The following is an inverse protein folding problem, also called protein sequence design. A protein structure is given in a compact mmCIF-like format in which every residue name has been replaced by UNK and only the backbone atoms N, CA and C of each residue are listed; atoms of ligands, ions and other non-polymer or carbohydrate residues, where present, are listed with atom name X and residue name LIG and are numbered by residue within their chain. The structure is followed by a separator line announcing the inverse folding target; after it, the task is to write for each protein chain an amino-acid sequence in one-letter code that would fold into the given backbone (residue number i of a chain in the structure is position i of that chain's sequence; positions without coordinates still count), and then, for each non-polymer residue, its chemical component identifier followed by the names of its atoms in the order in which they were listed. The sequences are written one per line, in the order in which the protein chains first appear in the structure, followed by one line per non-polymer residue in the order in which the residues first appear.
data_IF_995277118438
#
_entry.id   IF_995277118438
#
_cell.length_a   1.000
_cell.length_b   1.000
_cell.length_c   1.000
_cell.angle_alpha   90.00
_cell.angle_beta   90.00
_cell.angle_gamma   90.00
#
_symmetry.space_group_name_H-M   'P 1'
#
loop_
_entity.id
_entity.type
_entity.pdbx_description
1 polymer ?
#
# COMPACT_ATOMS: atom_id res chain seq x y z
N UNK A 1 -29.96 17.38 -4.19
CA UNK A 1 -29.09 16.06 -3.11
C UNK A 1 -29.29 15.20 -4.23
N UNK A 2 -27.64 14.70 -4.55
CA UNK A 2 -27.41 13.87 -5.64
C UNK A 2 -27.65 12.17 -4.90
N UNK A 3 -28.69 11.75 -5.77
CA UNK A 3 -28.96 10.41 -5.81
C UNK A 3 -28.20 9.12 -4.70
N UNK A 4 -28.34 8.49 -3.61
CA UNK A 4 -27.45 7.06 -3.55
C UNK A 4 -26.90 6.46 -4.51
N UNK A 5 -27.78 6.51 -5.42
CA UNK A 5 -26.78 5.43 -7.01
C UNK A 5 -26.27 6.72 -7.59
N UNK A 6 -26.81 8.36 -8.23
CA UNK A 6 -25.42 8.83 -8.87
C UNK A 6 -23.92 9.15 -7.76
N UNK A 7 -23.75 8.91 -6.62
CA UNK A 7 -22.76 9.18 -5.44
C UNK A 7 -22.03 7.84 -5.45
N UNK A 8 -22.76 6.55 -5.43
CA UNK A 8 -22.09 4.97 -6.07
C UNK A 8 -21.78 5.19 -7.29
N UNK A 9 -22.01 5.74 -8.30
CA UNK A 9 -21.28 5.95 -9.52
C UNK A 9 -20.15 6.87 -9.69
N UNK A 10 -20.13 7.66 -9.23
CA UNK A 10 -19.35 8.83 -9.26
C UNK A 10 -17.80 8.32 -7.97
N UNK A 11 -18.14 7.40 -6.95
CA UNK A 11 -17.30 7.19 -6.31
C UNK A 11 -16.48 6.10 -6.65
N UNK A 12 -17.14 4.98 -7.87
CA UNK A 12 -16.47 4.38 -8.54
C UNK A 12 -15.79 4.94 -9.55
N UNK A 13 -15.83 6.27 -10.17
CA UNK A 13 -15.25 6.61 -11.40
C UNK A 13 -13.89 7.19 -10.85
N UNK A 14 -14.03 7.68 -9.47
CA UNK A 14 -12.77 8.79 -9.36
C UNK A 14 -11.72 7.34 -8.58
N UNK A 15 -12.85 6.50 -8.30
CA UNK A 15 -11.33 5.20 -7.58
C UNK A 15 -10.83 4.66 -9.23
N UNK A 16 -11.82 4.04 -10.20
CA UNK A 16 -10.55 3.79 -10.98
C UNK A 16 -10.05 4.32 -11.86
N UNK A 17 -10.46 6.36 -12.09
CA UNK A 17 -9.06 7.50 -12.98
C UNK A 17 -7.60 6.96 -11.55
N UNK A 18 -8.14 6.96 -10.02
CA UNK A 18 -6.87 7.04 -9.32
C UNK A 18 -6.16 5.85 -9.56
N UNK A 19 -6.32 4.48 -9.94
CA UNK A 19 -5.78 3.18 -10.30
C UNK A 19 -5.27 3.46 -11.62
N UNK A 20 -6.44 3.76 -12.45
CA UNK A 20 -4.95 3.84 -13.48
C UNK A 20 -3.56 4.85 -13.54
N UNK A 21 -3.77 5.92 -12.52
CA UNK A 21 -2.78 6.96 -12.37
C UNK A 21 -1.68 5.70 -11.81
N UNK A 22 -2.17 5.09 -10.83
CA UNK A 22 -1.41 4.33 -9.95
C UNK A 22 -0.48 2.78 -10.87
N UNK A 23 -1.71 2.75 -11.64
CA UNK A 23 -0.68 1.45 -12.49
C UNK A 23 0.55 2.14 -13.39
N UNK A 24 0.63 3.22 -14.03
CA UNK A 24 1.40 4.11 -14.95
C UNK A 24 2.55 4.30 -14.07
N UNK A 25 2.62 5.01 -13.04
CA UNK A 25 3.57 5.31 -11.89
C UNK A 25 4.25 4.13 -11.20
N UNK A 26 3.68 2.94 -10.74
CA UNK A 26 4.02 2.34 -9.88
C UNK A 26 5.29 1.08 -10.82
N UNK A 27 6.69 1.59 -10.35
CA UNK A 27 7.45 0.87 -10.28
C UNK A 27 7.97 -0.75 -9.41
N UNK A 28 6.63 -1.35 -10.04
CA UNK A 28 6.46 -2.80 -10.21
C UNK A 28 7.90 -3.14 -11.02
N UNK A 29 8.49 -4.35 -10.30
CA UNK A 29 9.72 -4.79 -11.27
C UNK A 29 8.48 -5.90 -12.31
N UNK A 30 8.94 -5.66 -13.59
CA UNK A 30 7.68 -6.16 -14.84
C UNK A 30 7.94 -7.88 -14.58
N UNK A 31 6.86 -8.40 -15.28
CA UNK A 31 6.13 -9.60 -15.20
C UNK A 31 7.30 -10.93 -15.05
N UNK A 32 8.34 -10.67 -15.58
CA UNK A 32 9.07 -11.61 -15.76
C UNK A 32 9.73 -12.23 -13.80
N UNK A 33 9.55 -11.86 -13.14
CA UNK A 33 9.89 -12.36 -11.65
C UNK A 33 8.57 -12.73 -11.37
N UNK A 34 7.65 -12.61 -11.74
CA UNK A 34 6.15 -13.17 -10.88
C UNK A 34 5.73 -14.79 -11.56
N UNK A 35 6.89 -15.77 -11.50
CA UNK A 35 6.69 -17.16 -11.35
C UNK A 35 5.99 -17.85 -10.11
N UNK A 36 5.01 -16.88 -9.61
CA UNK A 36 4.12 -16.95 -8.51
C UNK A 36 2.81 -18.12 -8.91
N UNK A 37 3.75 -19.25 -8.79
CA UNK A 37 2.40 -20.94 -9.42
C UNK A 37 0.91 -20.16 -8.44
N UNK A 38 0.07 -20.47 -8.89
CA UNK A 38 -1.19 -19.91 -8.64
C UNK A 38 -1.58 -21.26 -7.49
N UNK A 39 -2.44 -21.13 -6.61
CA UNK A 39 -2.45 -21.92 -5.52
C UNK A 39 -3.42 -22.69 -4.96
N UNK A 40 -2.66 -24.03 -4.37
CA UNK A 40 -3.84 -24.85 -3.57
C UNK A 40 -3.26 -24.97 -1.93
N UNK A 41 -4.33 -24.88 -1.23
CA UNK A 41 -4.39 -24.96 0.26
C UNK A 41 -3.04 -24.17 0.96
N UNK A 42 -3.68 -23.18 1.35
CA UNK A 42 -3.47 -23.27 3.32
C UNK A 42 -2.38 -23.64 3.54
N UNK A 43 -2.10 -22.54 4.31
CA UNK A 43 -0.62 -22.22 5.80
C UNK A 43 0.70 -22.01 5.06
N UNK A 44 1.09 -21.16 5.82
CA UNK A 44 2.61 -21.08 5.97
C UNK A 44 2.92 -19.69 5.14
N UNK A 45 2.73 -18.80 5.48
CA UNK A 45 3.48 -17.87 5.66
C UNK A 45 5.17 -17.61 6.81
N UNK A 46 6.07 -18.66 6.08
CA UNK A 46 7.29 -18.58 6.18
C UNK A 46 7.75 -17.24 5.74
N UNK A 47 8.51 -16.67 6.55
CA UNK A 47 9.22 -15.02 6.29
C UNK A 47 9.99 -15.62 4.56
N UNK A 48 9.43 -14.74 3.64
CA UNK A 48 10.45 -15.02 2.52
C UNK A 48 10.93 -13.56 3.15
N UNK A 49 12.42 -13.96 3.15
CA UNK A 49 13.73 -13.13 3.65
C UNK A 49 13.95 -12.73 2.01
N UNK A 50 13.06 -11.51 1.81
CA UNK A 50 13.72 -10.48 1.31
C UNK A 50 14.65 -9.47 1.46
N UNK A 51 15.81 -10.32 0.33
CA UNK A 51 17.06 -9.34 0.58
C UNK A 51 17.05 -7.89 0.00
N UNK A 52 16.89 -6.93 0.74
CA UNK A 52 16.65 -5.52 0.13
C UNK A 52 18.44 -5.02 -0.02
N UNK A 53 18.45 -5.18 -1.17
CA UNK A 53 20.00 -4.87 -1.56
C UNK A 53 20.33 -3.20 -1.04
N UNK A 54 21.07 -2.96 -0.42
CA UNK A 54 21.27 -1.25 -0.12
C UNK A 54 20.55 -0.36 -1.31
N UNK A 55 19.82 0.48 -0.94
CA UNK A 55 18.74 0.97 -1.42
C UNK A 55 20.01 2.19 -1.94
N UNK A 56 20.76 2.60 -3.15
CA UNK A 56 21.74 3.55 -2.94
C UNK A 56 20.81 4.50 -3.02
N UNK A 57 21.51 5.33 -1.99
CA UNK A 57 20.64 6.52 -1.69
C UNK A 57 21.34 7.80 -2.69
N UNK A 58 22.40 7.65 -3.49
CA UNK A 58 23.00 9.09 -4.14
C UNK A 58 22.20 8.96 -5.62
N UNK A 59 21.72 7.77 -5.98
CA UNK A 59 20.48 7.79 -7.34
C UNK A 59 19.01 7.66 -6.98
N UNK A 60 18.37 8.64 -6.31
CA UNK A 60 16.97 8.63 -5.78
C UNK A 60 16.38 8.59 -7.26
N UNK A 61 15.35 8.19 -7.65
CA UNK A 61 14.74 8.34 -8.76
C UNK A 61 13.93 9.77 -8.62
N UNK A 62 13.55 10.57 -9.40
CA UNK A 62 12.43 11.46 -9.42
C UNK A 62 11.58 10.97 -9.46
N UNK A 63 11.05 11.29 -7.64
CA UNK A 63 9.64 10.25 -7.04
C UNK A 63 8.39 11.81 -7.09
N UNK A 64 8.45 12.41 -7.81
CA UNK A 64 7.62 13.99 -8.25
C UNK A 64 7.14 13.39 -9.68
N UNK A 65 5.59 13.37 -10.05
CA UNK A 65 4.46 13.71 -11.26
C UNK A 65 4.99 15.11 -11.41
N UNK A 66 6.12 15.38 -11.98
CA UNK A 66 6.16 16.60 -12.50
C UNK A 66 5.41 18.04 -11.48
N UNK A 67 4.69 18.54 -11.89
CA UNK A 67 4.10 19.62 -10.58
C UNK A 67 3.04 19.17 -9.80
N UNK A 68 3.96 18.56 -8.81
CA UNK A 68 3.18 18.57 -7.69
C UNK A 68 2.49 17.53 -6.44
N UNK A 69 3.07 15.76 -6.75
CA UNK A 69 2.12 15.10 -5.39
C UNK A 69 3.65 14.04 -5.49
N UNK A 70 3.89 13.81 -4.15
CA UNK A 70 5.37 12.57 -4.12
C UNK A 70 4.43 11.54 -4.30
N UNK A 71 4.82 10.80 -4.83
CA UNK A 71 4.40 9.00 -5.07
C UNK A 71 5.20 8.23 -3.64
N UNK A 72 4.45 7.39 -3.00
CA UNK A 72 5.44 6.35 -2.32
C UNK A 72 5.74 5.04 -3.08
N UNK A 73 6.76 4.52 -2.79
CA UNK A 73 6.96 3.57 -2.91
C UNK A 73 6.01 2.26 -2.67
N UNK A 74 5.84 1.29 -3.39
CA UNK A 74 5.05 0.46 -3.11
C UNK A 74 5.83 -1.04 -2.67
N UNK A 75 6.05 -1.38 -1.60
CA UNK A 75 7.17 -2.39 -1.02
C UNK A 75 6.00 -3.79 -0.81
N UNK A 76 4.76 -3.86 -1.12
CA UNK A 76 4.19 -5.34 -1.19
C UNK A 76 2.32 -4.88 -1.65
N UNK A 77 1.90 -5.35 -2.90
CA UNK A 77 0.79 -5.52 -3.08
C UNK A 77 -0.12 -6.24 -2.20
N UNK A 78 -0.12 -5.71 -0.68
CA UNK A 78 -1.29 -6.41 -0.04
C UNK A 78 -1.17 -5.82 1.16
N UNK A 79 -2.04 -6.03 2.36
CA UNK A 79 -1.49 -5.97 4.05
C UNK A 79 -0.41 -6.17 4.16
N UNK A 80 0.17 -5.99 5.42
CA UNK A 80 0.65 -6.83 6.37
C UNK A 80 -0.06 -6.78 7.59
N UNK A 81 -0.13 -8.35 8.27
CA UNK A 81 -0.68 -8.54 9.12
C UNK A 81 -0.21 -8.51 10.33
N UNK A 82 -0.43 -7.65 11.10
CA UNK A 82 0.07 -7.35 12.55
C UNK A 82 -0.64 -8.12 13.73
N UNK A 83 -0.06 -8.78 14.02
CA UNK A 83 -0.80 -9.64 15.28
C UNK A 83 -0.90 -9.06 16.64
N UNK A 84 -2.03 -9.18 17.33
CA UNK A 84 -1.98 -9.18 18.90
C UNK A 84 -2.10 -7.32 19.31
N UNK A 85 -2.08 -6.47 18.50
CA UNK A 85 -1.63 -5.09 18.77
C UNK A 85 -1.83 -4.81 19.97
N UNK A 86 -0.85 -3.88 20.86
CA UNK A 86 -0.85 -3.62 21.96
C UNK A 86 -1.80 -2.43 21.73
N UNK A 87 -2.99 -2.33 23.01
CA UNK A 87 -3.76 -1.20 23.06
C UNK A 87 -3.23 -0.02 23.50
N UNK A 88 -4.30 0.77 23.85
CA UNK A 88 -4.04 2.25 24.92
C UNK A 88 -2.83 2.84 23.91
N UNK A 89 -1.87 3.33 25.30
CA UNK A 89 -1.12 4.43 24.48
C UNK A 89 0.06 4.29 24.00
N UNK A 90 0.14 2.71 23.40
CA UNK A 90 1.24 2.64 22.47
C UNK A 90 0.88 3.34 21.40
N UNK A 91 1.80 4.54 20.90
CA UNK A 91 1.72 4.70 19.73
C UNK A 91 2.01 4.47 18.39
N UNK A 92 1.62 3.76 17.41
CA UNK A 92 1.96 3.23 16.40
C UNK A 92 2.80 4.36 15.24
N UNK A 93 3.20 3.98 14.14
CA UNK A 93 3.79 5.14 13.33
C UNK A 93 3.54 4.44 12.29
N UNK A 94 3.07 4.40 11.51
CA UNK A 94 2.77 4.01 10.28
C UNK A 94 3.36 3.98 9.08
N UNK A 95 4.72 3.49 8.13
CA UNK A 95 5.27 4.30 6.93
C UNK A 95 4.24 4.30 5.71
N UNK A 96 4.23 5.64 5.53
CA UNK A 96 4.16 6.13 4.49
C UNK A 96 4.60 6.18 3.25
N UNK A 97 5.94 6.23 3.19
CA UNK A 97 6.25 6.34 2.01
C UNK A 97 6.86 5.10 1.23
N UNK A 98 6.78 4.28 2.02
CA UNK A 98 6.98 2.90 1.27
C UNK A 98 8.36 2.24 1.51
N UNK A 99 9.64 3.51 2.02
CA UNK A 99 11.12 3.47 2.17
C UNK A 99 11.68 2.13 3.54
N UNK A 100 10.46 1.92 4.02
CA UNK A 100 10.99 1.60 5.82
C UNK A 100 11.35 0.27 5.41
N UNK A 101 12.86 -0.16 6.16
CA UNK A 101 12.88 -1.41 6.36
C UNK A 101 12.26 -2.19 7.36
N UNK A 102 11.34 -1.63 7.79
CA UNK A 102 10.71 -2.12 9.50
C UNK A 102 9.35 -2.19 9.07
N UNK A 103 8.77 -2.61 7.46
CA UNK A 103 7.71 -2.59 7.10
C UNK A 103 6.72 -3.07 8.36
N UNK A 104 5.36 -2.94 8.41
CA UNK A 104 4.89 -1.88 8.06
C UNK A 104 4.50 -0.51 9.02
N UNK A 105 5.66 -0.72 9.66
CA UNK A 105 6.01 0.38 10.19
C UNK A 105 7.47 1.30 10.12
N UNK A 106 7.42 2.71 10.87
CA UNK A 106 8.58 3.72 10.00
C UNK A 106 9.71 3.58 10.48
N UNK A 107 10.87 3.99 10.17
CA UNK A 107 12.15 3.70 11.02
C UNK A 107 12.49 4.73 10.53
N UNK A 108 12.08 6.23 10.21
CA UNK A 108 13.05 7.20 10.02
C UNK A 108 13.37 7.47 8.12
N UNK A 109 13.52 6.39 7.18
CA UNK A 109 13.81 6.26 6.03
C UNK A 109 13.00 7.31 5.12
N UNK A 110 12.17 8.33 5.46
CA UNK A 110 11.34 8.83 5.27
C UNK A 110 11.85 10.53 5.50
N UNK A 111 12.82 10.77 6.10
CA UNK A 111 13.68 12.19 6.02
C UNK A 111 14.33 12.32 4.97
N UNK A 112 13.81 13.60 4.48
CA UNK A 112 14.71 14.62 3.19
C UNK A 112 13.07 13.76 1.98
N UNK A 113 12.21 13.39 2.19
CA UNK A 113 10.97 13.27 1.71
C UNK A 113 9.87 14.15 2.33
N UNK A 114 8.73 14.46 1.31
CA UNK A 114 7.17 14.76 1.71
C UNK A 114 6.52 14.09 2.20
N UNK A 115 7.10 12.53 2.35
CA UNK A 115 6.26 12.07 3.31
C UNK A 115 6.42 11.73 4.67
N UNK A 116 5.54 11.98 5.74
CA UNK A 116 5.18 11.77 7.19
C UNK A 116 4.66 10.61 7.86
N UNK A 117 5.12 9.63 9.09
CA UNK A 117 4.68 8.55 9.26
C UNK A 117 3.21 8.93 9.67
N UNK A 118 2.08 8.03 9.83
CA UNK A 118 0.39 8.24 10.46
C UNK A 118 0.78 7.39 11.75
N UNK A 119 0.50 8.26 12.84
CA UNK A 119 0.90 8.20 13.98
C UNK A 119 -0.82 7.65 14.92
N UNK A 120 -1.19 6.58 15.19
CA UNK A 120 -1.83 6.29 16.02
C UNK A 120 -2.25 5.38 16.77
N UNK A 121 -3.26 4.72 17.32
CA UNK A 121 -3.39 4.06 18.58
C UNK A 121 -4.26 3.10 18.38
N UNK A 122 -4.22 1.95 19.02
CA UNK A 122 -5.65 0.75 19.07
C UNK A 122 -6.14 0.82 20.74
N UNK A 123 -7.65 1.43 20.14
CA UNK A 123 -8.28 1.57 21.06
C UNK A 123 -9.31 -0.28 21.46
N UNK A 124 -9.57 -0.24 20.90
CA UNK A 124 -10.27 -1.61 21.17
C UNK A 124 -9.48 -3.05 20.41
N UNK A 125 -9.75 -4.11 21.47
CA UNK A 125 -8.79 -5.38 21.59
C UNK A 125 -9.34 -6.07 20.14
N UNK A 126 -8.68 -6.52 19.37
CA UNK A 126 -8.57 -6.94 18.23
C UNK A 126 -7.24 -8.42 18.21
N UNK A 127 -7.23 -9.46 17.49
CA UNK A 127 -5.97 -10.44 17.09
C UNK A 127 -5.62 -10.03 16.58
N UNK A 128 -5.77 -9.15 15.57
CA UNK A 128 -4.80 -8.76 14.16
C UNK A 128 -5.49 -7.39 13.83
N UNK A 129 -4.50 -6.94 13.02
CA UNK A 129 -4.77 -5.57 12.03
C UNK A 129 -4.06 -5.76 10.75
N UNK A 130 -4.70 -5.10 9.77
CA UNK A 130 -4.18 -5.23 8.33
C UNK A 130 -3.70 -3.85 7.41
N UNK A 131 -2.50 -3.72 8.16
CA UNK A 131 -2.02 -2.11 7.13
C UNK A 131 -1.63 -2.28 6.15
N UNK A 132 -1.62 -1.01 5.20
CA UNK A 132 -1.48 -1.08 4.21
C UNK A 132 -0.30 -1.04 3.97
N UNK A 133 -0.19 -2.46 2.90
CA UNK A 133 1.22 -2.72 2.47
C UNK A 133 1.63 -1.49 1.28
N UNK A 134 0.93 -1.38 0.49
CA UNK A 134 0.79 -1.04 -1.34
C UNK A 134 1.04 1.04 -1.24
N UNK A 135 0.53 1.23 0.28
CA UNK A 135 0.77 2.82 0.66
C UNK A 135 -0.11 3.64 -0.61
N UNK A 136 -1.27 3.15 -0.99
CA UNK A 136 -1.90 3.72 -1.95
C UNK A 136 -3.63 3.40 -1.62
N UNK A 137 -4.03 2.98 -0.10
CA UNK A 137 -4.71 2.95 0.65
C UNK A 137 -5.71 4.05 0.58
N UNK A 138 -7.42 4.14 0.47
CA UNK A 138 -7.91 4.87 0.88
C UNK A 138 -8.02 4.99 2.08
N UNK A 139 -8.09 4.51 2.96
CA UNK A 139 -8.34 4.51 4.29
C UNK A 139 -6.96 4.38 5.10
N UNK A 140 -6.28 5.14 5.35
CA UNK A 140 -4.70 5.10 6.12
C UNK A 140 -4.94 4.92 7.72
N UNK A 141 -4.02 4.25 8.26
CA UNK A 141 -3.17 3.32 7.92
C UNK A 141 -3.58 1.96 7.30
N UNK A 142 -4.97 1.47 7.39
CA UNK A 142 -5.29 0.12 7.11
C UNK A 142 -5.69 -0.22 5.90
N UNK A 143 -5.10 -1.53 5.36
CA UNK A 143 -5.50 -1.99 3.96
C UNK A 143 -7.34 -2.01 3.70
N UNK A 144 -7.43 -1.38 2.33
CA UNK A 144 -8.82 -0.81 1.59
C UNK A 144 -9.29 -2.48 1.30
N UNK A 145 -8.45 -3.22 0.50
CA UNK A 145 -8.40 -4.44 0.27
C UNK A 145 -9.27 -3.81 -1.68
N UNK A 146 -9.07 -2.72 -2.19
CA UNK A 146 -9.62 -2.23 -3.31
C UNK A 146 -8.56 -1.93 -4.34
N UNK A 147 -7.85 -1.44 -3.48
CA UNK A 147 -6.83 -0.49 -4.66
C UNK A 147 -5.44 -1.54 -4.75
N UNK A 148 -5.65 -2.29 -4.12
CA UNK A 148 -3.80 -3.68 -4.62
C UNK A 148 -5.35 -4.60 -5.67
N UNK A 149 -6.28 -5.07 -5.44
CA UNK A 149 -6.80 -5.32 -6.51
C UNK A 149 -7.42 -4.61 -8.00
N UNK A 150 -7.61 -3.47 -7.76
CA UNK A 150 -7.84 -2.72 -9.30
C UNK A 150 -5.85 -2.57 -9.60
N UNK A 151 -4.80 -2.38 -8.72
CA UNK A 151 -3.82 -2.75 -9.28
C UNK A 151 -3.33 -3.70 -9.91
N UNK A 152 -3.65 -4.88 -9.20
CA UNK A 152 -3.56 -6.20 -9.83
C UNK A 152 -4.02 -6.71 -10.91
N UNK A 153 -5.58 -6.36 -11.53
CA UNK A 153 -6.26 -6.45 -12.46
C UNK A 153 -5.55 -5.70 -13.73
N UNK A 154 -5.73 -6.47 -14.46
CA UNK A 154 -5.07 -6.01 -16.00
C UNK A 154 -6.37 -5.11 -16.37
N UNK A 155 -5.85 -4.42 -17.36
CA UNK A 155 -6.95 -3.79 -18.55
C UNK A 155 -8.22 -4.46 -19.16
N UNK A 156 -8.87 -5.09 -18.22
CA UNK A 156 -10.30 -5.92 -18.49
C UNK A 156 -11.26 -5.92 -17.27
N UNK A 157 -11.27 -3.91 -17.70
CA UNK A 157 -12.70 -4.09 -17.57
C UNK A 157 -13.81 -3.88 -19.09
N UNK A 158 -14.29 -5.40 -18.95
CA UNK A 158 -15.37 -5.85 -20.01
C UNK A 158 -16.54 -4.49 -18.49
N UNK A 159 -16.73 -3.30 -19.35
CA UNK A 159 -18.62 -3.48 -19.46
C UNK A 159 -18.93 -4.32 -19.06
N UNK A 160 -19.81 -4.62 -17.92
CA UNK A 160 -21.37 -5.33 -17.95
C UNK A 160 -22.25 -4.84 -16.96
#
# INVERSE_FOLDING_TARGET
MISKFQQLVLTRSLNHVRCQFYKKIRDVPTEEFIAVQKPESQSKYEHVKIEIKEFDFQNKPDRTLGDQKPVPVSPLLGPYKVENPKLGEKKYKWCSCGLSTSQPFCDGKHKGTAFLPYKFTVEEATQYMNLCGCKFTTNPPFCDNKTCKCLTSGNTEKQE
#
